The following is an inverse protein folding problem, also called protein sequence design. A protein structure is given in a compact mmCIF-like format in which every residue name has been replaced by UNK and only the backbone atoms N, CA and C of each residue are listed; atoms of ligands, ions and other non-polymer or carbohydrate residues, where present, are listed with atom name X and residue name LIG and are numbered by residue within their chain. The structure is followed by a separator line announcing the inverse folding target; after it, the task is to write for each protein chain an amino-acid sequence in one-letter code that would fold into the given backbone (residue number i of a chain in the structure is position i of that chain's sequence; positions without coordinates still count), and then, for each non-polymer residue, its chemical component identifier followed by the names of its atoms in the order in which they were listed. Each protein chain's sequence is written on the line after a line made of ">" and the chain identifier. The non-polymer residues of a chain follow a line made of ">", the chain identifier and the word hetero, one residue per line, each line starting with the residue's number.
data_IF_415879993461
#
_entry.id   IF_415879993461
#
_cell.length_a   1.000
_cell.length_b   1.000
_cell.length_c   1.000
_cell.angle_alpha   90.00
_cell.angle_beta   90.00
_cell.angle_gamma   90.00
#
_symmetry.space_group_name_H-M   'P 1'
#
loop_
_entity.id
_entity.type
_entity.pdbx_description
1 polymer ?
#
# COMPACT_ATOMS: atom_id res chain seq x y z
N UNK A 1 10.04 65.41 -35.70
CA UNK A 1 9.34 64.82 -35.90
C UNK A 1 9.14 63.37 -35.21
N UNK A 2 9.63 62.76 -34.37
CA UNK A 2 9.82 61.80 -33.88
C UNK A 2 9.21 60.84 -34.04
N UNK A 3 9.65 59.43 -34.68
CA UNK A 3 8.91 57.98 -34.64
C UNK A 3 8.76 57.33 -33.73
N UNK A 4 7.74 56.68 -33.48
CA UNK A 4 6.82 55.69 -32.21
C UNK A 4 7.71 54.88 -31.67
N UNK A 5 8.67 53.82 -32.86
CA UNK A 5 9.64 53.35 -32.24
C UNK A 5 10.84 53.60 -31.40
N UNK A 6 11.13 55.19 -32.01
CA UNK A 6 12.31 55.74 -30.89
C UNK A 6 11.92 55.82 -29.65
N UNK A 7 10.73 56.17 -29.15
CA UNK A 7 10.25 55.84 -28.14
C UNK A 7 10.65 54.54 -27.26
N UNK A 8 10.14 53.81 -27.65
CA UNK A 8 10.41 52.33 -27.43
C UNK A 8 11.64 51.78 -26.56
N UNK A 9 12.38 52.18 -27.07
CA UNK A 9 13.76 51.86 -26.82
C UNK A 9 14.59 52.91 -25.82
N UNK A 10 14.18 54.48 -25.86
CA UNK A 10 14.15 55.06 -24.98
C UNK A 10 13.84 54.91 -23.25
N UNK A 11 12.85 54.18 -23.24
CA UNK A 11 11.98 53.40 -22.01
C UNK A 11 12.15 51.67 -21.72
N UNK A 12 13.32 51.30 -22.39
CA UNK A 12 13.66 49.80 -22.06
C UNK A 12 15.08 50.13 -21.62
N UNK A 13 16.04 51.17 -21.84
CA UNK A 13 17.06 51.17 -21.38
C UNK A 13 17.80 51.50 -20.25
N UNK A 14 16.56 52.32 -19.16
CA UNK A 14 16.66 53.00 -18.25
C UNK A 14 16.45 51.94 -16.65
N UNK A 15 15.72 51.12 -16.75
CA UNK A 15 15.48 50.24 -16.05
C UNK A 15 15.99 49.32 -15.66
N UNK A 16 17.14 48.78 -16.25
CA UNK A 16 17.97 47.54 -15.78
C UNK A 16 19.04 47.93 -15.15
N UNK A 17 19.56 49.24 -14.61
CA UNK A 17 21.23 49.05 -13.95
C UNK A 17 20.69 49.80 -12.37
N UNK A 18 19.45 48.94 -11.88
CA UNK A 18 19.14 49.97 -10.28
C UNK A 18 18.30 48.96 -9.74
N UNK A 19 18.96 47.73 -9.26
CA UNK A 19 18.21 46.68 -8.54
C UNK A 19 19.56 45.39 -8.44
N UNK A 20 20.77 45.86 -8.35
CA UNK A 20 21.74 44.75 -7.80
C UNK A 20 22.47 44.94 -6.52
N UNK A 21 22.19 45.94 -5.94
CA UNK A 21 22.34 45.98 -4.30
C UNK A 21 21.74 46.28 -3.52
N UNK A 22 20.51 45.68 -3.54
CA UNK A 22 19.67 45.50 -2.16
C UNK A 22 19.24 43.93 -1.72
N UNK A 23 19.97 43.07 -2.01
CA UNK A 23 19.40 41.82 -1.92
C UNK A 23 20.55 41.12 -0.83
N UNK A 24 21.40 42.05 -0.10
CA UNK A 24 22.26 41.68 0.89
C UNK A 24 22.26 42.37 2.10
N UNK A 25 21.04 42.80 2.47
CA UNK A 25 20.66 43.54 3.70
C UNK A 25 19.68 43.39 4.48
N UNK A 26 18.93 42.33 3.56
CA UNK A 26 17.60 41.33 4.32
C UNK A 26 18.32 40.20 4.71
N UNK A 27 19.16 39.14 4.85
CA UNK A 27 19.40 38.22 5.68
C UNK A 27 19.21 38.28 7.30
N UNK A 28 19.79 39.39 7.66
CA UNK A 28 20.02 39.22 9.28
C UNK A 28 19.02 40.02 10.28
N UNK A 29 17.59 40.58 9.40
CA UNK A 29 17.06 40.77 10.98
C UNK A 29 15.22 40.55 10.47
N UNK A 30 15.32 39.35 10.31
CA UNK A 30 13.70 38.61 10.22
C UNK A 30 13.58 37.64 11.29
N UNK A 31 14.29 37.40 12.24
CA UNK A 31 14.15 36.31 13.43
C UNK A 31 12.56 36.93 14.07
N UNK A 32 11.73 35.99 14.15
CA UNK A 32 10.30 36.01 14.55
C UNK A 32 9.09 36.79 13.81
N UNK A 33 8.88 35.59 12.56
CA UNK A 33 7.38 35.20 12.07
C UNK A 33 6.86 34.35 13.32
N UNK A 34 6.10 35.68 13.66
CA UNK A 34 4.85 34.73 14.33
C UNK A 34 4.09 33.40 13.88
N UNK A 35 4.57 32.35 15.11
CA UNK A 35 3.89 31.00 14.43
C UNK A 35 2.27 31.20 14.54
N UNK A 36 1.84 31.87 13.53
CA UNK A 36 0.19 32.34 13.67
C UNK A 36 -0.24 30.79 13.44
N UNK A 37 -0.82 30.02 14.58
CA UNK A 37 -2.14 29.20 14.67
C UNK A 37 -1.96 28.18 13.53
N UNK A 38 -1.36 27.52 12.96
CA UNK A 38 -1.57 25.71 12.42
C UNK A 38 -2.23 25.25 13.28
N UNK A 39 -3.32 25.01 13.43
CA UNK A 39 -4.24 24.03 13.72
C UNK A 39 -4.33 22.67 13.59
N UNK A 40 -3.22 22.38 14.61
CA UNK A 40 -2.95 21.03 14.55
C UNK A 40 -4.51 20.23 14.70
N UNK A 41 -4.23 19.42 13.23
CA UNK A 41 -5.55 19.04 13.21
C UNK A 41 -5.13 17.55 13.83
N UNK A 42 -5.83 17.36 15.00
CA UNK A 42 -5.51 16.09 15.66
C UNK A 42 -5.26 15.53 14.29
N UNK A 43 -3.61 14.57 14.19
CA UNK A 43 -3.83 13.63 13.39
C UNK A 43 -4.90 12.53 13.82
N UNK A 44 -5.55 12.25 12.89
CA UNK A 44 -6.90 11.26 13.43
C UNK A 44 -6.35 10.10 13.46
N UNK A 45 -6.06 9.45 15.03
CA UNK A 45 -5.83 8.17 15.35
C UNK A 45 -6.15 7.19 14.56
N UNK A 46 -5.43 6.75 13.36
CA UNK A 46 -5.65 5.36 13.06
C UNK A 46 -5.97 4.57 13.86
N UNK A 47 -7.44 4.33 13.74
CA UNK A 47 -7.92 3.31 15.22
C UNK A 47 -7.00 1.69 14.63
N UNK A 48 -6.01 1.67 15.69
CA UNK A 48 -5.66 0.41 15.30
C UNK A 48 -6.30 -0.50 15.91
N UNK A 49 -6.81 -1.13 14.98
CA UNK A 49 -7.37 -2.90 14.94
C UNK A 49 -6.38 -3.40 15.73
N UNK A 50 -7.29 -4.16 16.57
CA UNK A 50 -6.53 -5.44 17.76
C UNK A 50 -6.42 -6.73 16.43
N UNK A 51 -5.36 -7.30 16.05
CA UNK A 51 -4.55 -8.33 15.87
C UNK A 51 -5.71 -9.26 15.70
N UNK A 52 -6.23 -10.08 14.95
CA UNK A 52 -6.99 -11.41 15.22
C UNK A 52 -6.35 -12.33 15.66
N UNK A 53 -7.23 -12.95 16.69
CA UNK A 53 -6.63 -14.36 17.35
C UNK A 53 -6.35 -15.10 16.13
N UNK A 54 -5.26 -16.65 16.60
CA UNK A 54 -5.37 -17.46 15.79
C UNK A 54 -6.38 -18.38 15.81
N UNK A 55 -7.10 -18.71 16.28
CA UNK A 55 -8.96 -19.54 16.02
C UNK A 55 -9.73 -18.39 15.18
N UNK A 56 -9.68 -16.96 15.20
CA UNK A 56 -10.49 -15.85 14.41
C UNK A 56 -9.97 -16.02 13.03
N UNK A 57 -8.33 -16.05 12.88
CA UNK A 57 -8.18 -16.37 11.68
C UNK A 57 -7.92 -17.54 10.69
N UNK A 58 -8.05 -18.45 11.88
CA UNK A 58 -8.31 -19.92 11.25
C UNK A 58 -9.73 -20.10 10.84
N UNK A 59 -11.05 -19.83 11.32
CA UNK A 59 -12.24 -19.89 11.36
C UNK A 59 -13.16 -18.63 10.04
N UNK A 60 -12.17 -18.20 9.56
CA UNK A 60 -12.69 -16.69 8.47
C UNK A 60 -11.37 -16.98 7.09
N UNK A 61 -10.80 -18.03 7.43
CA UNK A 61 -9.63 -18.11 6.38
C UNK A 61 -10.27 -19.25 5.26
N UNK A 62 -10.59 -19.18 3.95
CA UNK A 62 -10.88 -19.65 3.11
C UNK A 62 -10.18 -20.57 2.75
N UNK A 63 -9.11 -20.23 3.09
CA UNK A 63 -7.42 -21.27 2.77
C UNK A 63 -6.34 -20.52 3.92
N UNK A 64 -5.32 -21.86 4.16
CA UNK A 64 -4.69 -21.64 4.82
C UNK A 64 -3.15 -22.48 4.03
N UNK A 65 -2.02 -22.16 3.44
CA UNK A 65 -1.21 -22.41 3.25
C UNK A 65 0.15 -22.11 4.24
N UNK A 66 1.11 -22.88 3.80
CA UNK A 66 2.38 -23.05 4.59
C UNK A 66 3.30 -23.08 3.09
N UNK A 67 3.71 -21.74 2.85
CA UNK A 67 4.94 -21.39 1.62
C UNK A 67 6.10 -20.60 2.05
N UNK A 68 6.90 -20.42 1.05
CA UNK A 68 8.14 -19.78 0.91
C UNK A 68 7.62 -18.75 0.30
N UNK A 69 8.06 -17.17 0.58
CA UNK A 69 7.88 -16.23 -0.37
C UNK A 69 9.12 -15.82 -0.65
N UNK A 70 8.64 -15.67 -2.22
CA UNK A 70 9.73 -15.58 -3.88
C UNK A 70 9.85 -14.25 -4.41
N UNK A 71 8.75 -13.38 -4.17
CA UNK A 71 9.07 -12.22 -4.76
C UNK A 71 7.83 -11.64 -3.91
N UNK A 72 8.39 -10.25 -3.79
CA UNK A 72 7.02 -9.01 -3.56
C UNK A 72 7.55 -8.30 -4.30
N UNK A 73 6.39 -7.57 -4.79
CA UNK A 73 5.83 -6.45 -5.75
C UNK A 73 5.05 -5.13 -4.75
N UNK A 74 5.48 -4.03 -5.51
CA UNK A 74 4.02 -2.78 -4.72
C UNK A 74 3.97 -2.32 -6.11
N UNK A 75 2.59 -1.73 -6.20
CA UNK A 75 2.12 -0.96 -6.75
C UNK A 75 1.25 -0.02 -6.27
N UNK A 76 1.41 1.70 -6.74
CA UNK A 76 0.54 2.79 -6.12
C UNK A 76 -0.60 2.41 -7.31
N UNK A 77 -1.84 2.93 -6.59
CA UNK A 77 -3.24 2.67 -7.08
C UNK A 77 -3.75 3.59 -6.52
N UNK A 78 -4.47 4.72 -7.72
CA UNK A 78 -5.22 5.66 -7.20
C UNK A 78 -6.80 5.37 -7.33
N UNK A 79 -7.20 6.01 -5.63
CA UNK A 79 -8.32 5.97 -5.27
C UNK A 79 -9.20 7.46 -5.01
N UNK A 80 -10.41 7.35 -4.79
CA UNK A 80 -11.12 8.43 -4.84
C UNK A 80 -10.15 9.80 -3.40
N UNK A 81 -9.95 9.00 -2.65
CA UNK A 81 -9.12 9.80 -1.38
C UNK A 81 -7.67 10.19 -1.43
N UNK A 82 -6.86 9.85 -2.44
CA UNK A 82 -5.36 9.62 -2.80
C UNK A 82 -5.26 8.24 -3.52
N UNK A 83 -3.98 7.98 -2.85
CA UNK A 83 -3.34 7.01 -3.14
C UNK A 83 -3.29 5.84 -2.41
N UNK A 84 -3.36 4.50 -3.03
CA UNK A 84 -3.28 3.42 -1.67
C UNK A 84 -1.91 2.34 -2.57
N UNK A 85 -1.46 1.82 -1.86
CA UNK A 85 0.19 0.78 -1.97
C UNK A 85 -0.58 -0.65 -1.89
N UNK A 86 -0.58 -1.42 -2.80
CA UNK A 86 -1.32 -2.78 -3.33
C UNK A 86 0.03 -3.74 -3.23
N UNK A 87 0.24 -4.58 -2.92
CA UNK A 87 1.29 -5.03 -2.12
C UNK A 87 1.02 -6.98 -2.82
N UNK A 88 1.74 -7.33 -3.70
CA UNK A 88 1.78 -8.66 -4.32
C UNK A 88 2.48 -9.59 -4.38
N UNK A 89 2.76 -10.80 -3.91
CA UNK A 89 3.06 -12.05 -3.12
C UNK A 89 3.53 -12.90 -3.90
N UNK A 90 4.52 -13.42 -4.42
CA UNK A 90 4.57 -14.61 -4.88
C UNK A 90 5.39 -15.73 -3.93
N UNK A 91 4.10 -16.65 -3.71
CA UNK A 91 4.85 -17.95 -2.71
C UNK A 91 4.67 -19.32 -3.49
N UNK A 92 5.74 -19.66 -2.75
CA UNK A 92 5.86 -21.60 -3.39
C UNK A 92 5.58 -21.80 -2.06
N UNK A 93 4.19 -22.95 -2.61
CA UNK A 93 3.48 -23.96 -1.70
C UNK A 93 4.48 -24.96 -1.23
N UNK A 94 4.16 -25.15 -0.06
CA UNK A 94 5.25 -26.29 0.92
C UNK A 94 3.74 -27.05 1.67
N UNK A 95 2.24 -26.82 1.90
CA UNK A 95 1.97 -27.85 2.13
C UNK A 95 0.35 -26.55 2.09
N UNK A 96 -1.10 -27.17 1.92
CA UNK A 96 -1.96 -26.77 2.18
C UNK A 96 -2.69 -27.33 3.16
N UNK A 97 -3.34 -26.29 4.29
CA UNK A 97 -3.98 -26.66 5.63
C UNK A 97 -5.44 -26.90 5.73
N UNK A 98 -5.80 -25.83 5.11
CA UNK A 98 -7.29 -26.02 5.01
C UNK A 98 -7.26 -25.27 2.88
N UNK A 99 -8.90 -25.86 3.07
CA UNK A 99 -9.32 -25.13 1.41
C UNK A 99 -10.74 -25.46 1.25
N UNK A 100 -11.05 -24.39 1.39
CA UNK A 100 -12.61 -24.09 1.45
C UNK A 100 -13.04 -23.53 0.09
N UNK A 101 -13.37 -24.57 -1.04
CA UNK A 101 -13.97 -23.71 -2.35
C UNK A 101 -15.33 -22.98 -1.80
N UNK A 102 -15.14 -22.05 -2.41
CA UNK A 102 -16.58 -21.03 -2.46
C UNK A 102 -17.58 -21.51 -2.70
N UNK A 103 -17.29 -21.84 -3.76
CA UNK A 103 -18.55 -22.46 -4.86
C UNK A 103 -17.71 -23.46 -5.43
N UNK A 104 -17.55 -24.86 -4.72
CA UNK A 104 -17.38 -25.78 -6.00
C UNK A 104 -18.67 -26.49 -6.25
N UNK A 105 -18.62 -27.01 -7.77
CA UNK A 105 -19.63 -27.76 -8.14
C UNK A 105 -20.15 -28.93 -7.50
N UNK A 106 -20.37 -29.97 -6.91
CA UNK A 106 -20.65 -30.60 -6.42
C UNK A 106 -20.45 -31.30 -7.55
N UNK A 107 -20.04 -32.68 -7.54
CA UNK A 107 -19.96 -33.84 -8.50
C UNK A 107 -21.01 -34.74 -8.41
N UNK A 108 -21.30 -35.12 -9.74
CA UNK A 108 -22.86 -36.00 -9.47
C UNK A 108 -22.49 -37.22 -8.37
N UNK A 109 -21.04 -37.38 -8.26
CA UNK A 109 -20.59 -38.64 -7.02
C UNK A 109 -20.64 -38.15 -5.93
N UNK A 110 -20.99 -36.89 -5.41
CA UNK A 110 -21.17 -36.02 -3.86
C UNK A 110 -20.03 -35.55 -3.72
N UNK A 111 -18.78 -35.93 -4.57
CA UNK A 111 -17.49 -35.39 -3.73
C UNK A 111 -16.94 -33.83 -4.26
N UNK A 112 -16.15 -33.07 -4.06
CA UNK A 112 -15.94 -31.94 -4.21
C UNK A 112 -14.67 -31.54 -5.13
N UNK A 113 -14.92 -31.80 -6.64
CA UNK A 113 -13.42 -31.31 -6.92
C UNK A 113 -12.82 -30.11 -6.84
N UNK A 114 -11.51 -30.06 -5.88
CA UNK A 114 -11.32 -28.82 -6.10
C UNK A 114 -10.99 -27.94 -7.37
N UNK A 115 -11.14 -26.95 -7.63
CA UNK A 115 -11.35 -25.49 -8.52
C UNK A 115 -9.44 -25.82 -9.24
N UNK A 116 -9.83 -26.43 -10.53
CA UNK A 116 -8.18 -26.03 -11.49
C UNK A 116 -6.63 -25.00 -10.39
N UNK A 117 -7.75 -24.18 -9.84
CA UNK A 117 -6.66 -22.94 -9.36
C UNK A 117 -6.67 -23.22 -7.88
N UNK A 118 -7.10 -24.20 -6.60
CA UNK A 118 -6.64 -24.39 -5.33
C UNK A 118 -5.32 -24.73 -5.39
N UNK A 119 -4.55 -23.95 -4.35
CA UNK A 119 -3.47 -23.90 -4.36
C UNK A 119 -3.03 -25.56 -3.60
N UNK A 120 -1.57 -25.86 -4.13
CA UNK A 120 -0.85 -27.13 -4.50
C UNK A 120 0.40 -26.73 -4.29
N UNK A 121 1.21 -27.90 -3.05
CA UNK A 121 2.29 -27.89 -2.96
C UNK A 121 3.12 -28.12 -3.99
N UNK A 122 4.50 -27.26 -4.20
CA UNK A 122 5.40 -27.37 -5.43
C UNK A 122 4.86 -26.00 -6.25
N UNK A 123 3.99 -25.65 -6.33
CA UNK A 123 3.15 -24.64 -6.99
C UNK A 123 3.72 -23.36 -6.47
N UNK A 124 3.88 -22.71 -7.10
CA UNK A 124 3.30 -20.61 -7.02
C UNK A 124 2.26 -20.17 -6.52
N UNK A 125 1.60 -19.66 -6.02
CA UNK A 125 0.26 -18.90 -5.69
C UNK A 125 0.93 -17.16 -5.47
N UNK A 126 -0.25 -16.45 -6.24
CA UNK A 126 -0.28 -15.23 -6.02
C UNK A 126 -1.09 -14.84 -4.73
N UNK A 127 -0.56 -13.85 -4.04
CA UNK A 127 -1.52 -13.03 -2.95
C UNK A 127 -0.97 -11.78 -3.02
N UNK A 128 -2.28 -11.12 -2.45
CA UNK A 128 -3.04 -9.62 -2.62
C UNK A 128 -2.55 -9.13 -1.06
N UNK A 129 -2.03 -8.02 -1.01
CA UNK A 129 -2.36 -7.32 0.29
C UNK A 129 -2.47 -6.02 0.34
N UNK A 130 -2.73 -5.29 1.23
CA UNK A 130 -2.80 -4.14 1.33
C UNK A 130 -2.03 -3.84 2.62
N UNK A 131 -1.17 -2.26 2.68
CA UNK A 131 -0.20 -1.91 4.20
C UNK A 131 -0.98 -0.94 4.47
N UNK A 132 -0.83 -0.54 5.85
CA UNK A 132 -1.50 0.92 6.74
C UNK A 132 0.08 1.88 5.92
N UNK A 133 -0.82 2.84 5.50
CA UNK A 133 0.19 3.95 5.20
C UNK A 133 -0.79 5.34 4.01
N UNK A 134 -2.41 4.61 3.73
CA UNK A 134 -2.62 5.61 3.57
C UNK A 134 -4.25 6.49 3.72
N UNK A 135 -3.99 7.95 3.36
CA UNK A 135 -5.02 8.79 3.71
C UNK A 135 -6.35 8.17 4.11
N UNK A 136 -6.57 6.76 4.13
CA UNK A 136 -8.30 6.37 3.65
C UNK A 136 -8.95 5.67 4.34
N UNK A 137 -8.08 5.10 5.83
CA UNK A 137 -8.59 4.91 7.07
C UNK A 137 -9.26 3.50 6.72
N UNK A 138 -8.72 2.72 5.30
CA UNK A 138 -8.68 1.04 5.19
C UNK A 138 -8.07 0.34 5.89
N UNK A 139 -8.83 -0.56 6.14
CA UNK A 139 -7.85 -1.41 6.93
C UNK A 139 -6.68 -2.04 6.41
N UNK A 140 -5.79 -3.27 6.84
CA UNK A 140 -4.30 -3.10 5.99
C UNK A 140 -3.83 -4.20 7.11
N UNK A 141 -2.41 -4.71 6.41
CA UNK A 141 -1.16 -5.34 6.84
C UNK A 141 -0.78 -4.54 7.83
N UNK A 142 -0.50 -5.46 9.13
CA UNK A 142 0.32 -4.76 10.32
C UNK A 142 2.08 -4.53 9.67
N UNK A 143 2.04 -5.50 9.02
CA UNK A 143 3.49 -5.83 8.34
C UNK A 143 3.48 -6.35 7.32
N UNK A 144 4.66 -5.93 6.37
CA UNK A 144 5.32 -6.67 5.49
C UNK A 144 5.48 -8.43 5.63
N UNK A 145 5.28 -8.97 4.56
CA UNK A 145 5.56 -10.38 4.71
C UNK A 145 6.90 -10.72 3.93
N UNK A 146 7.97 -11.34 5.14
CA UNK A 146 9.54 -11.47 5.05
C UNK A 146 9.84 -12.14 3.36
N UNK A 147 10.24 -11.52 3.17
CA UNK A 147 11.34 -12.18 1.30
C UNK A 147 12.33 -13.49 1.95
N UNK A 148 12.08 -14.20 1.03
CA UNK A 148 12.48 -15.46 1.09
C UNK A 148 12.50 -16.60 2.77
N UNK A 149 11.55 -16.07 3.55
CA UNK A 149 10.93 -16.36 4.99
C UNK A 149 9.85 -17.96 4.48
N UNK A 150 9.72 -18.64 5.45
CA UNK A 150 8.39 -19.39 5.60
C UNK A 150 7.87 -19.07 5.98
N UNK A 151 6.17 -18.74 5.61
CA UNK A 151 5.51 -18.54 6.14
C UNK A 151 3.82 -19.70 6.25
N UNK A 152 3.26 -18.95 7.27
CA UNK A 152 1.94 -19.69 7.34
C UNK A 152 1.13 -18.19 6.91
N UNK A 153 -0.09 -18.38 5.69
CA UNK A 153 -1.05 -17.71 5.10
C UNK A 153 -1.92 -18.15 5.21
N UNK A 154 -3.14 -17.07 5.95
CA UNK A 154 -5.13 -16.70 6.14
C UNK A 154 -5.22 -16.46 4.91
N UNK A 155 -5.86 -16.95 4.44
CA UNK A 155 -6.12 -16.53 2.92
C UNK A 155 -7.84 -16.31 3.07
N UNK A 156 -8.41 -15.27 2.37
CA UNK A 156 -9.79 -15.12 2.10
C UNK A 156 -9.68 -14.75 0.20
N UNK A 157 -11.18 -15.20 -0.93
CA UNK A 157 -10.89 -14.27 -1.99
C UNK A 157 -11.85 -13.15 -1.85
N UNK A 158 -11.28 -12.39 -2.29
CA UNK A 158 -12.27 -10.88 -2.26
C UNK A 158 -13.12 -11.22 -3.97
N UNK A 159 -14.03 -10.20 -4.25
CA UNK A 159 -14.64 -10.08 -5.54
C UNK A 159 -13.71 -10.15 -6.73
N UNK A 160 -12.71 -9.69 -6.30
CA UNK A 160 -11.65 -9.37 -7.61
C UNK A 160 -11.25 -10.99 -8.20
N UNK A 161 -12.16 -12.07 -7.67
CA UNK A 161 -11.19 -12.79 -7.51
C UNK A 161 -10.08 -13.65 -7.43
N UNK A 162 -9.21 -13.00 -6.70
CA UNK A 162 -7.73 -13.00 -6.40
C UNK A 162 -8.06 -13.52 -4.81
N UNK A 163 -6.63 -14.26 -4.55
CA UNK A 163 -6.30 -14.54 -2.89
C UNK A 163 -5.61 -13.53 -2.37
N UNK A 164 -6.49 -12.76 -0.81
CA UNK A 164 -5.86 -11.63 -0.08
C UNK A 164 -5.50 -12.49 1.22
N UNK A 165 -4.73 -11.60 1.69
CA UNK A 165 -4.60 -12.04 3.44
C UNK A 165 -5.47 -11.69 3.80
N UNK A 166 -6.21 -12.57 4.67
CA UNK A 166 -6.85 -11.44 5.68
C UNK A 166 -6.06 -10.68 6.56
N UNK A 167 -7.14 -9.38 7.21
CA UNK A 167 -6.43 -8.74 7.86
C UNK A 167 -6.81 -8.36 9.10
N UNK A 168 -5.70 -7.86 10.14
CA UNK A 168 -4.41 -7.03 9.97
C UNK A 168 -3.46 -8.20 9.85
N UNK A 169 -3.83 -9.18 10.57
CA UNK A 169 -2.70 -10.14 10.43
C UNK A 169 -2.67 -11.16 9.98
N UNK A 170 -2.81 -12.09 8.36
CA UNK A 170 -3.43 -13.17 7.92
C UNK A 170 -1.78 -13.34 7.85
N UNK A 171 -0.81 -13.51 8.32
CA UNK A 171 0.23 -14.14 8.21
C UNK A 171 1.66 -14.03 9.53
N UNK A 172 1.44 -15.46 9.45
CA UNK A 172 3.09 -15.86 10.74
C UNK A 172 3.96 -16.18 10.16
N UNK A 173 5.01 -15.73 10.43
CA UNK A 173 6.72 -16.84 10.15
C UNK A 173 6.76 -18.01 10.97
N UNK A 174 7.17 -18.83 10.23
CA UNK A 174 7.53 -19.96 10.59
C UNK A 174 9.06 -20.78 10.48
N UNK A 175 9.01 -20.77 11.77
CA UNK A 175 10.54 -21.18 11.81
C UNK A 175 10.74 -22.74 11.12
N UNK A 176 12.03 -22.58 10.28
CA UNK A 176 12.58 -23.47 9.47
C UNK A 176 13.37 -24.19 10.31
N UNK A 177 13.05 -25.23 11.06
CA UNK A 177 13.55 -26.50 11.51
C UNK A 177 15.22 -27.24 11.00
#
# INVERSE_FOLDING_TARGET
>A
MMNMFDRFKLYQTKAFERKADMIWTLILSGFLINIVGILAMPQTAQAHRTPLSTDELEESACCIVVGKVKSLSSREVKVQLGSEHQFTAIVEVKSVKRWIPESGSKRPDGSFAPPSDAPKPGKNIEVKYRRRGGATGVTSQDSNLPLDAQVRLFLTTYPDGHLHLLEPNGWEAISSD
#
